data_IF_535211886142
#
_entry.id   IF_535211886142
#
_cell.length_a   1.000
_cell.length_b   1.000
_cell.length_c   1.000
_cell.angle_alpha   90.00
_cell.angle_beta   90.00
_cell.angle_gamma   90.00
#
_symmetry.space_group_name_H-M   'P 1'
#
loop_
_entity.id
_entity.type
_entity.pdbx_description
1 polymer ?
#
# COMPACT_ATOMS: atom_id res chain seq x y z
N UNK A 1 -16.30 13.51 11.50
CA UNK A 1 -14.81 12.19 10.86
C UNK A 1 -15.54 11.67 9.77
N UNK A 2 -15.55 12.10 8.14
CA UNK A 2 -15.98 11.41 7.42
C UNK A 2 -15.31 9.86 7.08
N UNK A 3 -15.98 9.05 7.15
CA UNK A 3 -15.48 7.49 7.36
C UNK A 3 -15.21 7.31 5.95
N UNK A 4 -13.99 7.64 4.72
CA UNK A 4 -13.93 7.21 3.58
C UNK A 4 -13.57 5.51 3.71
N UNK A 5 -14.59 4.69 2.97
CA UNK A 5 -14.78 3.51 3.13
C UNK A 5 -13.31 2.98 2.24
N UNK A 6 -12.57 2.25 2.39
CA UNK A 6 -11.79 1.58 1.85
C UNK A 6 -12.17 -0.30 1.19
N UNK A 7 -12.48 0.03 0.20
CA UNK A 7 -12.74 -1.15 -0.69
C UNK A 7 -11.29 -2.38 -0.40
N UNK A 8 -10.23 -2.21 -0.71
CA UNK A 8 -9.35 -3.20 -0.34
C UNK A 8 -8.13 -2.32 0.30
N UNK A 9 -7.38 -3.22 1.34
CA UNK A 9 -5.71 -2.72 2.18
C UNK A 9 -5.31 -3.90 1.72
N UNK A 10 -4.10 -3.11 1.42
CA UNK A 10 -2.86 -3.97 1.53
C UNK A 10 -1.76 -3.69 2.38
N UNK A 11 -1.05 -4.69 3.16
CA UNK A 11 -0.28 -4.69 4.25
C UNK A 11 0.97 -4.97 3.83
N UNK A 12 2.09 -4.05 4.11
CA UNK A 12 3.41 -4.66 3.82
C UNK A 12 4.54 -4.67 4.71
N UNK A 13 4.99 -5.60 4.98
CA UNK A 13 5.94 -5.51 5.96
C UNK A 13 6.89 -4.25 6.21
N UNK A 14 7.77 -3.58 5.09
CA UNK A 14 8.46 -2.57 4.84
C UNK A 14 8.00 -1.87 4.06
N UNK A 15 8.12 -0.57 3.67
CA UNK A 15 8.01 0.38 2.82
C UNK A 15 8.40 -0.58 1.67
N UNK A 16 7.59 0.09 0.73
CA UNK A 16 7.67 -0.36 -1.19
C UNK A 16 7.41 -2.15 -1.01
N UNK A 17 7.34 -3.30 -0.41
CA UNK A 17 6.51 -4.34 -0.35
C UNK A 17 5.60 -4.38 -0.94
N UNK A 18 4.66 -3.61 -0.76
CA UNK A 18 3.30 -3.71 -1.86
C UNK A 18 2.97 -2.72 -3.06
N UNK A 19 4.23 -2.29 -3.80
CA UNK A 19 4.53 -1.41 -4.42
C UNK A 19 5.26 -2.38 -5.58
N UNK A 20 6.11 -2.73 -5.32
CA UNK A 20 6.93 -4.19 -6.07
C UNK A 20 6.12 -5.54 -5.96
N UNK A 21 5.65 -6.13 -4.91
CA UNK A 21 4.82 -7.38 -4.71
C UNK A 21 3.52 -7.58 -5.90
N UNK A 22 2.91 -5.62 -5.73
CA UNK A 22 1.46 -5.89 -6.41
C UNK A 22 0.74 -4.38 -7.31
N UNK A 23 2.00 -3.48 -7.13
CA UNK A 23 1.77 -2.34 -7.71
C UNK A 23 0.96 -2.54 -8.90
N UNK A 24 0.86 -3.17 -9.89
CA UNK A 24 0.13 -3.20 -11.43
C UNK A 24 -1.11 -4.03 -10.64
N UNK A 25 -1.11 -4.73 -9.92
CA UNK A 25 -2.80 -4.97 -9.31
C UNK A 25 -3.42 -3.74 -8.79
N UNK A 26 -2.52 -3.20 -7.87
CA UNK A 26 -3.55 -1.84 -7.33
C UNK A 26 -3.94 -0.79 -8.30
N UNK A 27 -3.31 -0.41 -9.43
CA UNK A 27 -3.55 0.09 -10.91
C UNK A 27 -4.70 -0.80 -10.97
N UNK A 28 -5.15 -1.56 -11.92
CA UNK A 28 -6.03 -2.68 -12.56
C UNK A 28 -7.04 -2.21 -11.21
N UNK A 29 -6.95 -1.94 -9.66
CA UNK A 29 -8.14 -2.25 -8.95
C UNK A 29 -8.67 -0.48 -9.10
N UNK A 30 -7.69 0.33 -8.59
CA UNK A 30 -8.09 1.95 -9.52
C UNK A 30 -9.30 2.09 -10.30
N UNK A 31 -8.29 1.58 -11.43
CA UNK A 31 -9.11 1.84 -12.60
C UNK A 31 -10.33 1.25 -12.76
N UNK A 32 -10.60 0.08 -11.96
CA UNK A 32 -11.95 -0.34 -11.85
C UNK A 32 -12.89 0.64 -10.34
N UNK A 33 -12.25 1.40 -10.55
CA UNK A 33 -12.94 2.83 -9.52
C UNK A 33 -13.01 2.10 -8.23
N UNK A 34 -12.14 0.82 -7.80
CA UNK A 34 -12.07 0.55 -6.18
C UNK A 34 -11.30 1.86 -5.51
N UNK A 35 -11.75 1.49 -4.00
CA UNK A 35 -10.68 2.54 -3.15
C UNK A 35 -9.40 1.82 -2.47
N UNK A 36 -8.47 1.50 -2.85
CA UNK A 36 -7.41 1.45 -2.26
C UNK A 36 -6.81 1.96 -1.34
N UNK A 37 -6.27 1.09 0.02
CA UNK A 37 -5.33 1.79 0.69
C UNK A 37 -4.12 0.82 1.03
N UNK A 38 -2.76 1.45 1.46
CA UNK A 38 -1.37 0.46 1.83
C UNK A 38 -1.49 0.80 3.13
N UNK A 39 -1.04 -0.22 3.85
CA UNK A 39 -0.43 0.27 5.31
C UNK A 39 0.99 -0.25 5.33
N UNK A 40 1.96 -0.18 5.82
CA UNK A 40 3.66 0.00 6.00
C UNK A 40 3.17 -0.59 7.50
N UNK A 41 4.01 -1.82 8.07
CA UNK A 41 3.53 -2.11 9.17
C UNK A 41 5.16 -1.68 10.34
N UNK A 42 6.23 -1.29 9.41
CA UNK A 42 7.84 -0.72 10.07
C UNK A 42 7.98 0.61 9.03
N UNK A 43 8.45 1.33 9.52
CA UNK A 43 8.90 2.51 9.00
C UNK A 43 10.41 2.31 8.10
N UNK A 44 10.48 1.11 8.21
CA UNK A 44 12.30 0.46 7.44
C UNK A 44 13.22 1.01 8.48
N UNK A 45 13.15 1.05 9.64
CA UNK A 45 13.94 2.12 10.19
C UNK A 45 15.81 0.90 10.34
N UNK A 46 15.44 -0.05 9.94
CA UNK A 46 16.85 -0.59 9.96
C UNK A 46 17.19 -0.86 8.29
N UNK A 47 16.89 -0.55 7.42
CA UNK A 47 17.30 -0.42 6.00
C UNK A 47 18.66 0.37 5.81
N UNK A 48 19.28 -0.03 5.08
CA UNK A 48 20.76 0.22 4.63
C UNK A 48 20.29 1.28 3.58
N UNK A 49 19.51 1.58 2.79
CA UNK A 49 19.35 2.29 1.22
C UNK A 49 17.97 3.30 1.63
N UNK A 50 17.34 3.59 2.73
CA UNK A 50 16.13 4.43 2.98
C UNK A 50 16.10 5.29 3.59
N UNK A 51 17.14 6.39 3.59
CA UNK A 51 17.39 7.88 3.79
C UNK A 51 16.57 8.57 2.97
#
# INVERSE_FOLDING_TARGET
MKTEKLDVIAFGAHPDDVELSMGGTIISLVERGLTVGVVDLSQGELGTRGS
#
